data_IF_746656070817
#
_entry.id   IF_746656070817
#
_cell.length_a   1.000
_cell.length_b   1.000
_cell.length_c   1.000
_cell.angle_alpha   90.00
_cell.angle_beta   90.00
_cell.angle_gamma   90.00
#
_symmetry.space_group_name_H-M   'P 1'
#
loop_
_entity.id
_entity.type
_entity.pdbx_description
1 polymer ?
#
# COMPACT_ATOMS: atom_id res chain seq x y z
N UNK A 1 -4.29 -6.95 19.02
CA UNK A 1 -3.67 -6.51 18.15
C UNK A 1 -2.72 -7.43 17.32
N UNK A 2 -1.62 -8.11 18.43
CA UNK A 2 -0.85 -8.88 18.10
C UNK A 2 -0.61 -10.17 17.36
N UNK A 3 -2.18 -10.75 17.53
CA UNK A 3 -2.32 -11.70 16.86
C UNK A 3 -2.89 -12.14 15.69
N UNK A 4 -2.95 -10.47 15.17
CA UNK A 4 -3.43 -9.70 13.74
C UNK A 4 -2.35 -9.67 13.16
N UNK A 5 -0.91 -9.70 13.39
CA UNK A 5 0.47 -9.82 12.93
C UNK A 5 0.57 -10.38 12.79
N UNK A 6 0.92 -11.48 13.75
CA UNK A 6 1.01 -13.06 13.76
C UNK A 6 0.83 -13.77 12.64
N UNK A 7 -0.82 -13.54 12.54
CA UNK A 7 -1.17 -14.29 11.53
C UNK A 7 -1.04 -13.34 9.90
N UNK A 8 -0.27 -12.41 10.04
CA UNK A 8 0.10 -11.64 8.69
C UNK A 8 -0.57 -11.21 8.13
N UNK A 9 -2.31 -10.73 8.66
CA UNK A 9 -3.30 -9.73 7.97
C UNK A 9 -2.63 -8.37 8.59
N UNK A 10 -1.57 -8.24 9.34
CA UNK A 10 -1.24 -6.57 8.98
C UNK A 10 -0.27 -7.04 9.13
N UNK A 11 1.14 -5.65 8.50
CA UNK A 11 2.80 -5.45 8.74
C UNK A 11 3.12 -4.98 9.99
N UNK A 12 2.10 -4.15 10.95
CA UNK A 12 2.81 -3.72 12.16
C UNK A 12 1.54 -3.60 12.89
N UNK A 13 1.74 -3.62 14.16
CA UNK A 13 1.19 -3.40 15.06
C UNK A 13 -0.28 -2.20 15.69
N UNK A 14 0.64 -0.91 15.03
CA UNK A 14 0.02 0.19 14.75
C UNK A 14 -1.07 0.01 13.76
N UNK A 15 -1.18 -0.17 12.77
CA UNK A 15 -1.76 -1.04 11.67
C UNK A 15 -3.03 -1.56 12.11
N UNK A 16 -2.72 -2.71 13.06
CA UNK A 16 -3.58 -3.46 13.16
C UNK A 16 -4.41 -2.94 14.27
N UNK A 17 -4.23 -2.12 15.53
CA UNK A 17 -4.55 -1.59 16.48
C UNK A 17 -5.99 -0.56 15.46
N UNK A 18 -5.18 0.07 14.79
CA UNK A 18 -6.01 0.94 13.97
C UNK A 18 -6.93 0.75 13.35
N UNK A 19 -7.10 -0.86 12.55
CA UNK A 19 -8.01 -1.04 12.05
C UNK A 19 -9.00 -1.97 12.96
N UNK A 20 -8.59 -2.34 13.71
CA UNK A 20 -9.59 -2.65 15.51
C UNK A 20 -10.52 -1.55 15.79
N UNK A 21 -9.86 -0.46 16.24
CA UNK A 21 -10.53 0.51 16.49
C UNK A 21 -11.54 1.32 14.82
N UNK A 22 -10.76 1.21 14.05
CA UNK A 22 -11.96 1.47 13.08
C UNK A 22 -12.66 0.37 12.36
N UNK A 23 -13.14 -0.59 13.52
CA UNK A 23 -14.60 -1.83 13.51
C UNK A 23 -14.16 -2.54 11.87
N UNK A 24 -12.72 -2.33 11.84
CA UNK A 24 -12.91 -3.30 10.13
C UNK A 24 -12.63 -4.99 10.47
N UNK A 25 -12.21 -5.36 11.91
CA UNK A 25 -12.05 -6.44 12.18
C UNK A 25 -13.38 -7.30 12.96
N UNK A 26 -13.69 -8.74 12.80
CA UNK A 26 -14.21 -9.53 12.89
C UNK A 26 -13.96 -10.87 13.57
N UNK A 27 -14.15 -11.11 14.48
CA UNK A 27 -13.70 -12.51 15.20
C UNK A 27 -14.92 -13.34 15.61
N UNK A 28 -14.84 -14.85 14.78
CA UNK A 28 -16.04 -16.00 14.88
C UNK A 28 -17.51 -14.69 14.61
N UNK A 29 -17.47 -14.12 13.41
CA UNK A 29 -18.66 -12.96 13.03
C UNK A 29 -18.94 -11.54 14.02
N UNK A 30 -18.19 -11.76 15.00
CA UNK A 30 -18.60 -10.93 15.85
C UNK A 30 -17.34 -9.83 15.72
N UNK A 31 -18.07 -8.12 15.53
CA UNK A 31 -16.93 -7.11 15.56
C UNK A 31 -16.25 -6.71 16.86
N UNK A 32 -14.92 -6.79 16.42
CA UNK A 32 -13.80 -6.48 17.77
C UNK A 32 -13.33 -4.78 17.68
N UNK A 33 -13.68 -4.09 18.91
CA UNK A 33 -13.15 -2.73 18.77
C UNK A 33 -12.40 -2.38 20.03
N UNK A 34 -12.00 -3.23 20.56
CA UNK A 34 -10.63 -3.04 21.38
C UNK A 34 -9.45 -4.28 21.40
N UNK A 35 -8.13 -3.29 20.89
CA UNK A 35 -6.93 -3.90 20.61
C UNK A 35 -6.65 -5.00 21.81
N UNK A 36 -6.65 -4.98 22.85
CA UNK A 36 -6.18 -5.78 23.93
C UNK A 36 -7.39 -6.64 24.52
N UNK A 37 -8.64 -6.85 23.67
CA UNK A 37 -9.49 -8.05 23.36
C UNK A 37 -8.69 -9.36 23.44
N UNK A 38 -8.72 -10.34 24.52
CA UNK A 38 -8.28 -11.53 24.75
C UNK A 38 -9.21 -12.53 23.26
N UNK A 39 -8.49 -13.26 22.18
CA UNK A 39 -9.36 -14.10 21.25
C UNK A 39 -8.39 -14.99 20.93
N UNK A 40 -9.02 -16.20 20.81
CA UNK A 40 -8.95 -17.48 20.80
C UNK A 40 -7.66 -17.84 19.75
N UNK A 41 -6.14 -18.17 19.69
CA UNK A 41 -5.00 -18.40 18.76
C UNK A 41 -6.03 -18.93 17.49
N UNK A 42 -7.08 -19.88 17.39
CA UNK A 42 -7.55 -20.76 16.41
C UNK A 42 -8.97 -19.78 16.23
N UNK A 43 -9.10 -18.66 16.68
CA UNK A 43 -10.41 -18.22 16.17
C UNK A 43 -10.34 -17.84 14.69
N UNK A 44 -11.44 -17.62 13.71
CA UNK A 44 -11.84 -16.92 12.54
C UNK A 44 -11.72 -15.95 12.85
N UNK A 45 -10.84 -14.76 11.81
CA UNK A 45 -10.84 -14.09 12.03
C UNK A 45 -10.97 -13.44 10.67
N UNK A 46 -11.82 -12.31 10.59
CA UNK A 46 -12.15 -11.37 9.39
C UNK A 46 -11.93 -10.03 9.09
N UNK A 47 -10.93 -9.79 8.17
CA UNK A 47 -10.61 -8.15 8.13
C UNK A 47 -11.60 -7.57 6.78
N UNK A 48 -12.64 -6.52 7.39
CA UNK A 48 -13.48 -6.05 6.21
C UNK A 48 -13.06 -4.77 5.84
N UNK A 49 -11.86 -4.60 5.77
CA UNK A 49 -10.90 -3.34 5.35
C UNK A 49 -10.59 -3.49 4.06
N UNK A 50 -10.81 -2.41 3.11
CA UNK A 50 -10.77 -2.25 1.59
C UNK A 50 -8.82 -2.57 1.88
N UNK A 51 -8.47 -4.23 1.56
CA UNK A 51 -6.80 -4.07 0.90
C UNK A 51 -6.38 -3.35 0.04
N UNK A 52 -5.28 -1.91 0.35
CA UNK A 52 -4.54 -1.61 -0.48
C UNK A 52 -3.97 -1.80 -0.85
N UNK A 53 -3.82 -2.66 -2.52
CA UNK A 53 -2.82 -3.21 -3.36
C UNK A 53 -1.84 -3.00 -3.45
N UNK A 54 -1.69 -1.54 -3.15
CA UNK A 54 -0.15 -0.31 -3.14
C UNK A 54 0.54 -0.28 -2.05
N UNK A 55 1.58 0.28 -2.06
CA UNK A 55 2.69 0.35 -0.92
C UNK A 55 1.79 1.50 0.51
N UNK A 56 1.09 2.31 -0.40
CA UNK A 56 0.46 3.52 0.33
C UNK A 56 -1.04 3.87 -0.42
N UNK A 57 -1.84 4.38 0.15
CA UNK A 57 -3.49 4.73 -0.47
C UNK A 57 -2.79 5.85 -1.96
N UNK A 58 -2.31 6.06 -1.91
CA UNK A 58 -1.94 7.27 -3.02
C UNK A 58 -1.65 6.17 -4.55
N UNK A 59 -1.50 5.04 -4.46
CA UNK A 59 -1.56 4.64 -5.69
C UNK A 59 -3.80 4.41 -6.24
N UNK A 60 -4.11 4.18 -4.99
CA UNK A 60 -5.76 4.39 -5.59
C UNK A 60 -6.49 5.60 -6.08
N UNK A 61 -5.67 6.84 -6.14
CA UNK A 61 -5.67 7.74 -7.22
C UNK A 61 -5.91 7.84 -8.52
N UNK A 62 -4.46 7.14 -9.02
CA UNK A 62 -3.69 6.77 -10.03
C UNK A 62 -4.62 5.34 -10.85
N UNK A 63 -4.74 4.89 -10.14
CA UNK A 63 -5.81 3.59 -10.17
C UNK A 63 -7.46 4.21 -10.83
N UNK A 64 -8.43 4.57 -10.05
CA UNK A 64 -9.34 5.50 -10.52
C UNK A 64 -9.05 6.55 -11.98
N UNK A 65 -7.82 7.18 -11.83
CA UNK A 65 -7.60 7.98 -12.77
C UNK A 65 -7.58 6.69 -14.37
N UNK A 66 -6.83 5.85 -14.62
CA UNK A 66 -6.66 4.42 -15.16
C UNK A 66 -8.04 3.82 -15.94
N UNK A 67 -8.85 3.65 -14.53
CA UNK A 67 -10.66 3.42 -15.30
C UNK A 67 -10.93 4.27 -15.52
N UNK A 68 -11.38 5.29 -15.59
CA UNK A 68 -12.17 6.24 -15.55
C UNK A 68 -11.79 7.19 -17.02
N UNK A 69 -10.12 7.32 -17.12
CA UNK A 69 -9.43 7.90 -18.18
C UNK A 69 -9.59 6.82 -19.98
N UNK A 70 -9.26 6.19 -19.48
CA UNK A 70 -8.99 4.83 -20.27
C UNK A 70 -7.33 4.28 -20.63
N UNK A 71 -6.11 5.37 -19.55
CA UNK A 71 -5.03 5.04 -19.51
C UNK A 71 -4.62 3.64 -19.51
N UNK A 72 -3.59 4.20 -21.21
CA UNK A 72 -2.45 2.54 -21.00
C UNK A 72 -1.60 2.58 -20.40
N UNK A 73 -1.18 1.86 -19.58
CA UNK A 73 -0.03 1.68 -19.13
C UNK A 73 1.48 0.03 -19.09
N UNK A 74 0.46 -0.35 -20.47
CA UNK A 74 1.59 -1.51 -20.52
C UNK A 74 2.60 -1.31 -21.40
N UNK A 75 3.83 -1.49 -21.22
CA UNK A 75 4.86 -1.50 -21.99
C UNK A 75 5.84 0.45 -21.95
N UNK A 76 4.72 0.51 -20.91
CA UNK A 76 5.05 2.40 -21.50
C UNK A 76 6.31 2.64 -20.15
N UNK A 77 7.05 3.67 -20.49
CA UNK A 77 8.25 4.05 -19.41
C UNK A 77 7.23 5.55 -19.27
N UNK A 78 7.20 5.26 -17.75
CA UNK A 78 6.48 6.65 -16.82
C UNK A 78 7.43 7.24 -16.58
N UNK A 79 6.78 8.23 -15.81
CA UNK A 79 7.44 9.34 -15.05
C UNK A 79 6.43 9.88 -13.62
N UNK A 80 7.16 9.86 -12.39
CA UNK A 80 6.06 9.38 -11.09
C UNK A 80 7.06 10.73 -10.67
N UNK A 81 6.39 12.02 -10.79
CA UNK A 81 6.70 13.52 -9.71
C UNK A 81 6.46 13.53 -8.60
N UNK A 82 6.97 13.48 -7.73
CA UNK A 82 6.20 13.62 -6.12
C UNK A 82 6.23 12.33 -5.67
N UNK A 83 7.21 11.32 -6.17
CA UNK A 83 7.26 9.91 -5.52
C UNK A 83 6.16 9.21 -4.05
N UNK A 84 7.06 10.06 -3.25
CA UNK A 84 7.02 10.10 -1.93
C UNK A 84 7.62 8.48 -1.38
N UNK A 85 6.44 7.73 -0.41
CA UNK A 85 6.11 6.06 -0.49
C UNK A 85 6.06 5.21 -1.79
N UNK A 86 5.72 5.91 -2.58
CA UNK A 86 5.84 4.89 -4.06
C UNK A 86 4.36 4.33 -4.41
N UNK A 87 3.42 5.12 -3.85
CA UNK A 87 1.96 4.53 -4.28
C UNK A 87 2.13 4.72 -6.10
N UNK A 88 1.91 5.65 -6.46
CA UNK A 88 1.89 5.61 -8.06
C UNK A 88 2.54 4.86 -8.75
N UNK A 89 3.91 5.48 -8.62
CA UNK A 89 5.01 4.11 -8.65
C UNK A 89 4.51 2.64 -8.59
N UNK A 90 3.79 1.83 -7.65
CA UNK A 90 3.58 0.41 -7.47
C UNK A 90 2.15 0.37 -8.49
N UNK A 91 1.51 1.41 -8.40
CA UNK A 91 0.28 1.43 -9.37
C UNK A 91 0.62 1.38 -10.87
N UNK A 92 1.41 1.92 -11.25
CA UNK A 92 1.91 1.88 -12.33
C UNK A 92 2.90 0.37 -13.25
N UNK A 93 3.17 0.07 -12.41
CA UNK A 93 4.27 -1.14 -12.16
C UNK A 93 3.44 -2.29 -12.04
N UNK A 94 2.20 -2.54 -11.40
CA UNK A 94 1.21 -3.31 -11.53
C UNK A 94 0.16 -3.39 -12.40
N UNK A 95 0.31 -2.25 -13.21
CA UNK A 95 -0.38 -1.93 -14.48
C UNK A 95 0.50 -2.12 -15.79
N UNK A 96 1.61 -2.79 -15.44
CA UNK A 96 2.43 -3.56 -16.61
C UNK A 96 3.91 -2.39 -17.15
N UNK A 97 4.01 -1.22 -16.89
CA UNK A 97 4.56 -0.04 -17.03
C UNK A 97 6.04 -1.21 -16.89
N UNK A 98 6.46 -0.53 -18.48
CA UNK A 98 7.93 -1.07 -18.70
C UNK A 98 9.45 -0.46 -17.59
N UNK A 99 9.17 0.72 -17.45
CA UNK A 99 10.49 1.53 -16.52
C UNK A 99 9.51 2.64 -15.98
N UNK A 100 9.68 3.27 -14.54
CA UNK A 100 9.44 3.95 -14.03
C UNK A 100 10.19 4.83 -13.67
N UNK A 101 10.13 6.02 -13.74
CA UNK A 101 11.15 7.02 -13.26
C UNK A 101 10.78 7.44 -11.90
N UNK A 102 11.08 7.61 -11.07
CA UNK A 102 10.40 8.09 -9.70
C UNK A 102 11.28 9.14 -8.86
N UNK A 103 10.67 10.37 -9.23
CA UNK A 103 11.13 11.51 -8.72
C UNK A 103 10.80 12.42 -7.51
N UNK A 104 11.60 12.62 -6.54
CA UNK A 104 11.11 13.21 -5.32
C UNK A 104 12.07 13.81 -4.88
N UNK A 105 11.71 15.58 -4.10
CA UNK A 105 12.65 16.15 -3.32
C UNK A 105 13.20 15.70 -1.92
N UNK A 106 12.04 14.87 -1.61
CA UNK A 106 12.29 14.33 -0.52
C UNK A 106 13.22 12.95 -0.20
N UNK A 107 13.74 12.24 0.44
CA UNK A 107 14.30 11.29 1.17
C UNK A 107 14.39 10.12 2.17
N UNK A 108 14.36 8.67 1.81
CA UNK A 108 14.30 7.90 2.51
C UNK A 108 12.77 7.00 2.91
N UNK A 109 11.92 7.50 1.98
CA UNK A 109 10.14 7.30 2.27
C UNK A 109 10.38 6.15 1.16
N UNK A 110 11.01 6.16 0.38
CA UNK A 110 10.21 5.28 -0.92
C UNK A 110 10.41 4.01 -0.46
N UNK A 111 9.31 3.02 -0.63
CA UNK A 111 8.94 1.48 -0.31
C UNK A 111 10.28 0.62 -0.56
N UNK A 112 10.97 0.17 0.18
CA UNK A 112 12.18 -0.99 -0.07
C UNK A 112 11.79 -1.84 -1.24
N UNK A 113 10.50 -2.13 -1.29
CA UNK A 113 10.08 -2.99 -2.06
C UNK A 113 9.93 -2.98 -3.94
N UNK A 114 10.29 -1.55 -3.72
CA UNK A 114 10.09 -0.86 -5.52
C UNK A 114 11.48 0.05 -5.64
N UNK A 115 12.44 0.27 -4.42
CA UNK A 115 13.55 0.62 -4.73
C UNK A 115 14.28 -0.57 -5.44
N UNK A 116 14.18 -1.60 -4.93
CA UNK A 116 14.78 -2.94 -5.75
C UNK A 116 14.71 -3.30 -6.25
N UNK A 117 13.12 -2.99 -7.37
CA UNK A 117 12.51 -3.07 -8.22
C UNK A 117 13.40 -2.76 -9.78
N UNK A 118 13.69 -3.89 -10.56
CA UNK A 118 14.72 -3.18 -11.58
C UNK A 118 14.19 -2.41 -12.81
N UNK A 119 12.71 -2.46 -13.10
CA UNK A 119 11.66 -1.22 -13.90
C UNK A 119 12.18 0.05 -12.92
N UNK A 120 12.27 -0.18 -11.56
CA UNK A 120 12.28 1.75 -11.31
C UNK A 120 13.54 1.91 -11.32
N UNK A 121 13.76 3.82 -11.36
CA UNK A 121 14.82 4.40 -11.39
C UNK A 121 14.21 5.61 -10.35
N UNK A 122 14.96 5.47 -9.28
CA UNK A 122 14.98 5.66 -8.10
C UNK A 122 15.61 7.07 -8.29
N UNK A 123 14.81 8.57 -7.85
CA UNK A 123 15.68 10.05 -7.95
C UNK A 123 14.72 10.38 -6.99
N UNK A 124 15.23 10.10 -5.56
CA UNK A 124 15.22 11.28 -4.49
C UNK A 124 16.38 12.32 -4.57
N UNK A 125 16.14 13.22 -3.56
CA UNK A 125 16.80 14.76 -3.56
C UNK A 125 16.83 15.33 -4.87
N UNK A 126 15.95 15.15 -5.59
CA UNK A 126 16.09 15.47 -6.96
C UNK A 126 14.55 16.17 -7.35
N UNK A 127 15.26 17.86 -7.36
CA UNK A 127 13.86 18.22 -8.52
C UNK A 127 13.66 18.35 -9.46
N UNK A 128 12.64 18.19 -10.45
CA UNK A 128 11.86 17.85 -11.59
C UNK A 128 12.28 19.28 -12.09
N UNK A 129 12.65 20.77 -11.84
CA UNK A 129 12.85 22.34 -12.39
C UNK A 129 14.53 21.97 -13.00
#
# INVERSE_FOLDING_TARGET
DILLVDKGIFTSRERAKASIMAGKIFVEGRRVDKAGEKVSIDSEIIFKGEEIPYVCRGGLKLEKAIKEFGVNLEDKVCMDIGASTGGFTDCMLQNNAKKVFSIDVGYGQFAWKLRTDPRVVCMERTNIR
#
